data_IF_389413043358
#
_entry.id   IF_389413043358
#
_cell.length_a   1.000
_cell.length_b   1.000
_cell.length_c   1.000
_cell.angle_alpha   90.00
_cell.angle_beta   90.00
_cell.angle_gamma   90.00
#
_symmetry.space_group_name_H-M   'P 1'
#
loop_
_entity.id
_entity.type
_entity.pdbx_description
1 polymer ?
#
# COMPACT_ATOMS: atom_id res chain seq x y z
N UNK A 1 -14.25 2.52 -7.86
CA UNK A 1 -13.17 1.11 -7.75
C UNK A 1 -12.79 1.28 -9.19
N UNK A 2 -13.73 -0.37 -10.18
CA UNK A 2 -13.11 -0.82 -11.27
C UNK A 2 -13.21 0.45 -12.20
N UNK A 3 -13.78 1.91 -11.92
CA UNK A 3 -13.50 2.84 -13.25
C UNK A 3 -12.31 3.87 -12.79
N UNK A 4 -12.14 3.48 -11.33
CA UNK A 4 -11.28 4.42 -11.49
C UNK A 4 -9.58 3.87 -11.57
N UNK A 5 -9.74 2.27 -11.39
CA UNK A 5 -8.07 1.23 -12.12
C UNK A 5 -8.21 1.49 -13.38
N UNK A 6 -9.29 1.32 -14.15
CA UNK A 6 -9.55 1.25 -15.79
C UNK A 6 -8.98 3.00 -16.08
N UNK A 7 -9.82 4.22 -15.59
CA UNK A 7 -9.29 5.26 -15.60
C UNK A 7 -7.38 6.00 -15.44
N UNK A 8 -6.81 5.45 -14.49
CA UNK A 8 -5.52 5.67 -14.29
C UNK A 8 -5.12 4.92 -15.46
N UNK A 9 -5.37 3.70 -15.51
CA UNK A 9 -4.61 2.87 -16.89
C UNK A 9 -4.75 3.15 -17.69
N UNK A 10 -5.91 3.89 -18.77
CA UNK A 10 -5.88 4.53 -19.73
C UNK A 10 -5.00 5.91 -19.58
N UNK A 11 -4.83 6.23 -18.38
CA UNK A 11 -4.12 7.75 -18.37
C UNK A 11 -3.05 7.67 -18.31
N UNK A 12 -2.10 6.63 -17.71
CA UNK A 12 -0.77 6.28 -17.62
C UNK A 12 -0.10 5.65 -19.01
N UNK A 13 -1.17 4.48 -19.41
CA UNK A 13 -0.88 4.32 -21.14
C UNK A 13 -1.08 4.94 -21.97
N UNK A 14 -1.73 5.72 -21.94
CA UNK A 14 -1.90 6.79 -23.40
C UNK A 14 -0.71 7.81 -23.10
N UNK A 15 -0.13 8.32 -21.70
CA UNK A 15 0.90 8.93 -21.86
C UNK A 15 2.39 8.65 -22.12
N UNK A 16 1.97 6.98 -22.21
CA UNK A 16 3.82 6.13 -22.19
C UNK A 16 3.60 6.20 -24.17
N UNK A 17 2.24 6.30 -24.93
CA UNK A 17 2.55 6.16 -26.14
C UNK A 17 2.84 7.25 -26.93
N UNK A 18 2.75 8.54 -26.22
CA UNK A 18 3.29 9.88 -26.31
C UNK A 18 4.45 10.24 -25.69
N UNK A 19 4.85 9.01 -25.14
CA UNK A 19 6.35 9.28 -24.77
C UNK A 19 7.69 9.16 -23.47
N UNK A 20 8.08 9.12 -23.11
CA UNK A 20 8.88 8.88 -21.65
C UNK A 20 8.22 10.27 -20.45
N UNK A 21 9.16 11.20 -21.02
CA UNK A 21 8.51 12.76 -20.87
C UNK A 21 7.41 12.97 -20.32
N UNK A 22 6.36 12.48 -21.48
CA UNK A 22 5.29 12.92 -21.51
C UNK A 22 4.48 11.52 -19.91
N UNK A 23 4.80 10.55 -19.98
CA UNK A 23 4.84 9.89 -18.49
C UNK A 23 5.01 10.02 -17.48
N UNK A 24 6.61 10.49 -17.57
CA UNK A 24 7.04 10.90 -16.50
C UNK A 24 5.95 11.77 -15.47
N UNK A 25 5.85 12.88 -16.51
CA UNK A 25 5.23 14.34 -15.91
C UNK A 25 3.62 14.02 -15.27
N UNK A 26 2.75 12.89 -16.32
CA UNK A 26 1.40 12.79 -15.71
C UNK A 26 1.45 11.75 -14.87
N UNK A 27 2.42 10.81 -14.30
CA UNK A 27 2.26 9.98 -13.48
C UNK A 27 2.74 10.88 -12.33
N UNK A 28 3.83 11.76 -12.21
CA UNK A 28 4.11 12.05 -10.78
C UNK A 28 2.80 12.92 -10.35
N UNK A 29 2.49 13.69 -11.61
CA UNK A 29 0.83 14.52 -11.54
C UNK A 29 -0.55 13.72 -10.53
N UNK A 30 -0.31 12.24 -11.41
CA UNK A 30 -1.48 11.46 -10.97
C UNK A 30 -1.35 10.98 -9.36
N UNK A 31 -0.37 10.96 -9.05
CA UNK A 31 0.68 10.47 -7.12
C UNK A 31 -0.14 11.03 -6.47
N UNK A 32 0.10 12.24 -6.28
CA UNK A 32 -0.85 13.21 -5.72
C UNK A 32 -2.32 13.67 -4.90
N UNK A 33 -2.97 13.11 -6.54
CA UNK A 33 -4.45 13.56 -5.85
C UNK A 33 -5.00 12.05 -5.65
N UNK A 34 -4.24 10.84 -6.06
CA UNK A 34 -4.15 9.79 -5.93
C UNK A 34 -4.08 9.29 -3.90
N UNK A 35 -2.84 9.64 -3.41
CA UNK A 35 -1.87 8.82 -2.43
C UNK A 35 -2.89 10.42 -1.26
N UNK A 36 -3.02 11.23 -1.76
CA UNK A 36 -3.60 12.77 -0.79
C UNK A 36 -4.95 12.05 -0.61
N UNK A 37 -6.35 11.69 -1.88
CA UNK A 37 -7.24 10.79 -1.42
C UNK A 37 -7.14 9.43 -0.41
N UNK A 38 -6.28 9.03 -0.66
CA UNK A 38 -5.92 8.37 0.44
C UNK A 38 -5.61 8.45 1.89
N UNK A 39 -4.67 10.16 2.38
CA UNK A 39 -4.60 10.18 3.64
C UNK A 39 -5.60 10.93 3.99
N UNK A 40 -6.81 11.49 2.85
CA UNK A 40 -7.98 12.03 3.65
C UNK A 40 -8.73 11.04 4.53
N UNK A 41 -8.90 9.85 3.64
CA UNK A 41 -9.42 8.97 3.86
C UNK A 41 -9.22 8.22 5.72
N UNK A 42 -8.02 7.90 5.35
CA UNK A 42 -7.59 7.45 6.32
C UNK A 42 -7.48 8.65 7.65
N UNK A 43 -7.49 9.54 7.65
CA UNK A 43 -7.34 10.79 8.48
C UNK A 43 -8.76 10.59 9.03
N UNK A 44 -10.20 10.63 8.13
CA UNK A 44 -11.31 10.96 8.47
C UNK A 44 -11.87 9.08 9.01
N UNK A 45 -11.02 7.72 9.11
CA UNK A 45 -11.46 6.99 9.68
C UNK A 45 -10.91 6.77 10.57
N UNK A 46 -9.54 7.04 10.55
CA UNK A 46 -8.84 7.12 12.62
C UNK A 46 -9.79 8.15 13.49
N UNK A 47 -10.01 9.07 12.82
CA UNK A 47 -10.98 10.20 14.23
C UNK A 47 -12.25 9.56 14.24
N UNK A 48 -12.68 8.46 13.36
CA UNK A 48 -14.14 7.86 13.51
C UNK A 48 -13.65 7.00 14.61
N UNK A 49 -12.68 5.46 14.53
CA UNK A 49 -12.70 5.14 15.49
C UNK A 49 -12.04 4.75 16.93
N UNK A 50 -11.05 6.15 16.97
CA UNK A 50 -10.47 6.29 18.23
C UNK A 50 -9.75 5.97 18.98
N UNK A 51 -8.80 4.64 18.46
CA UNK A 51 -8.27 3.79 18.82
C UNK A 51 -8.59 2.79 20.02
N UNK A 52 -9.51 2.74 20.48
CA UNK A 52 -10.40 1.90 21.30
C UNK A 52 -9.85 0.54 21.05
N UNK A 53 -10.24 0.54 20.10
CA UNK A 53 -10.31 -1.05 19.59
C UNK A 53 -9.20 -1.17 18.98
N UNK A 54 -8.70 -2.67 18.52
CA UNK A 54 -7.62 -3.53 17.91
C UNK A 54 -7.58 -2.74 16.36
N UNK A 55 -9.31 -2.64 16.04
CA UNK A 55 -9.59 -2.12 14.70
C UNK A 55 -9.27 -1.00 14.42
N UNK A 56 -9.70 -0.10 15.29
CA UNK A 56 -8.90 1.45 15.60
C UNK A 56 -7.76 1.77 15.83
N UNK A 57 -6.85 1.06 16.64
CA UNK A 57 -5.62 1.57 16.53
C UNK A 57 -5.38 0.96 14.93
N UNK A 58 -5.03 -0.29 14.30
CA UNK A 58 -5.03 -0.28 13.27
C UNK A 58 -4.54 1.03 12.14
N UNK A 59 -6.10 1.41 12.11
CA UNK A 59 -6.51 2.24 11.39
C UNK A 59 -5.88 3.80 12.08
N UNK A 60 -5.10 3.80 13.55
CA UNK A 60 -4.07 4.86 13.31
C UNK A 60 -2.67 4.76 13.14
N UNK A 61 -2.67 3.26 12.94
CA UNK A 61 -0.96 3.11 12.15
C UNK A 61 -0.92 3.17 10.91
N UNK A 62 -2.72 2.92 10.35
CA UNK A 62 -2.73 3.02 8.68
C UNK A 62 -2.75 4.82 8.17
N UNK A 63 -2.84 5.77 9.32
CA UNK A 63 -2.62 6.76 9.18
C UNK A 63 -1.47 7.39 9.09
N UNK A 64 -0.57 6.60 10.05
CA UNK A 64 0.65 7.30 10.07
C UNK A 64 1.14 6.97 8.75
N UNK A 65 1.48 5.24 8.35
CA UNK A 65 1.67 4.82 6.99
C UNK A 65 1.23 6.26 6.25
N UNK A 66 -0.01 6.43 5.61
CA UNK A 66 -0.80 7.03 5.03
C UNK A 66 0.06 8.51 4.71
N UNK A 67 0.56 8.56 6.22
CA UNK A 67 1.31 10.07 6.35
C UNK A 67 2.27 10.56 5.61
N UNK A 68 2.96 9.65 6.09
CA UNK A 68 4.88 9.63 5.79
C UNK A 68 4.59 8.92 4.53
N UNK A 69 3.75 8.45 3.92
CA UNK A 69 4.12 7.95 2.02
C UNK A 69 3.23 8.80 1.65
N UNK A 70 2.74 9.83 1.88
CA UNK A 70 2.49 11.30 1.17
C UNK A 70 2.89 12.00 1.07
N UNK A 71 4.10 12.05 2.27
CA UNK A 71 5.35 12.99 2.03
C UNK A 71 6.12 12.84 1.55
N UNK A 72 6.46 11.22 1.10
CA UNK A 72 7.39 10.85 0.45
C UNK A 72 7.21 11.08 -1.22
N UNK A 73 6.01 10.60 -1.48
CA UNK A 73 5.28 11.19 -3.06
C UNK A 73 5.80 12.47 -2.86
N UNK A 74 5.17 13.73 -2.33
CA UNK A 74 5.25 14.92 -2.79
C UNK A 74 6.86 15.44 -2.67
N UNK A 75 7.87 14.74 -1.70
CA UNK A 75 9.05 14.98 -2.34
C UNK A 75 9.64 14.63 -3.11
N UNK A 76 8.99 13.07 -3.92
CA UNK A 76 9.78 12.44 -5.11
C UNK A 76 9.19 13.47 -6.05
N UNK A 77 7.97 14.25 -6.35
CA UNK A 77 7.54 15.03 -7.35
C UNK A 77 8.30 16.50 -7.12
N UNK A 78 8.51 17.21 -6.33
CA UNK A 78 8.91 18.05 -5.83
C UNK A 78 10.57 17.50 -6.64
N UNK A 79 11.82 16.75 -6.32
CA UNK A 79 12.83 16.06 -6.75
C UNK A 79 13.20 16.01 -8.15
N UNK A 80 11.96 15.56 -8.53
CA UNK A 80 11.99 14.79 -9.86
C UNK A 80 11.26 16.00 -11.12
N UNK A 81 10.69 17.03 -10.57
CA UNK A 81 9.39 17.64 -11.52
C UNK A 81 10.48 19.40 -11.64
N UNK A 82 10.78 19.63 -10.20
CA UNK A 82 11.35 21.09 -10.40
C UNK A 82 13.32 20.88 -10.03
N UNK A 83 13.60 20.03 -8.86
CA UNK A 83 14.90 20.00 -9.02
C UNK A 83 15.82 18.63 -10.55
N UNK A 84 14.36 18.22 -10.86
CA UNK A 84 15.07 17.29 -12.39
C UNK A 84 16.79 16.22 -11.78
N UNK A 85 16.21 16.32 -10.51
CA UNK A 85 17.43 14.83 -10.17
C UNK A 85 16.39 13.79 -10.02
N UNK A 86 17.26 12.37 -9.58
CA UNK A 86 17.08 11.54 -9.39
C UNK A 86 16.88 11.20 -7.87
N UNK A 87 15.21 11.10 -7.59
CA UNK A 87 15.23 10.63 -6.36
C UNK A 87 16.00 9.89 -5.22
N UNK A 88 15.68 8.47 -6.39
CA UNK A 88 16.55 6.98 -5.78
C UNK A 88 18.09 6.73 -5.68
N UNK A 89 18.73 6.43 -4.58
CA UNK A 89 18.37 6.00 -3.32
C UNK A 89 18.25 7.32 -2.37
N UNK A 90 17.85 8.17 -2.58
CA UNK A 90 18.85 8.83 -1.15
C UNK A 90 17.48 9.33 0.30
N UNK A 91 16.99 10.56 -0.34
CA UNK A 91 16.35 11.27 1.05
C UNK A 91 14.71 10.65 0.82
N UNK A 92 14.15 10.31 -0.22
CA UNK A 92 12.72 10.00 -0.54
C UNK A 92 12.35 8.54 -0.11
N UNK A 93 13.73 7.82 -0.22
CA UNK A 93 13.18 6.82 -0.06
C UNK A 93 13.07 6.60 1.52
N UNK A 94 14.27 6.82 2.33
CA UNK A 94 13.92 6.82 3.73
C UNK A 94 12.55 7.15 4.43
N UNK A 95 12.40 8.04 3.36
CA UNK A 95 10.44 8.62 4.33
C UNK A 95 9.63 6.60 3.48
N UNK A 96 10.06 6.43 2.55
CA UNK A 96 9.31 4.87 1.97
C UNK A 96 9.47 4.24 3.44
N UNK A 97 10.69 3.75 3.70
CA UNK A 97 10.96 2.83 4.50
C UNK A 97 10.27 3.21 5.97
N UNK A 98 10.12 4.22 6.36
CA UNK A 98 9.76 4.41 7.29
C UNK A 98 8.27 4.31 8.03
N UNK A 99 7.83 4.16 6.51
CA UNK A 99 5.79 3.90 6.53
C UNK A 99 6.13 2.41 6.71
N UNK A 100 6.68 1.38 6.65
CA UNK A 100 6.74 -0.08 6.12
C UNK A 100 6.65 -0.88 8.25
N UNK A 101 6.91 0.23 8.86
CA UNK A 101 6.78 0.08 10.41
C UNK A 101 4.79 0.02 10.78
N UNK A 102 4.68 0.70 10.51
CA UNK A 102 3.01 1.21 10.24
C UNK A 102 2.32 0.55 9.83
N UNK A 103 3.13 0.17 8.28
CA UNK A 103 2.05 -0.46 7.40
C UNK A 103 1.98 -2.05 8.18
N UNK A 104 3.06 -2.67 8.87
CA UNK A 104 3.19 -3.93 9.41
C UNK A 104 2.40 -3.94 10.79
N UNK A 105 2.81 -2.93 11.15
CA UNK A 105 1.49 -2.59 12.79
C UNK A 105 -0.20 -2.47 12.36
N UNK A 106 -0.30 -1.78 11.28
CA UNK A 106 -1.65 -2.07 10.80
C UNK A 106 -2.06 -3.37 10.43
N UNK A 107 -1.42 -3.89 9.74
CA UNK A 107 -1.75 -5.40 8.97
C UNK A 107 -2.08 -6.89 10.44
N UNK A 108 -1.18 -6.49 11.74
CA UNK A 108 -1.00 -7.25 12.51
C UNK A 108 -2.48 -6.65 13.31
N UNK A 109 -2.53 -5.28 14.05
CA UNK A 109 -3.88 -5.13 14.16
C UNK A 109 -4.82 -5.18 13.77
N UNK A 110 -4.69 -5.00 11.85
CA UNK A 110 -5.83 -5.28 11.74
C UNK A 110 -6.50 -6.57 11.11
N UNK A 111 -5.38 -7.69 11.80
CA UNK A 111 -6.17 -9.44 12.10
C UNK A 111 -6.58 -9.41 13.07
N UNK A 112 -6.03 -9.06 14.22
CA UNK A 112 -6.27 -9.57 15.11
C UNK A 112 -7.82 -9.82 15.72
N UNK A 113 -9.22 -8.79 15.41
CA UNK A 113 -10.34 -9.55 15.08
C UNK A 113 -10.76 -10.76 14.86
N UNK A 114 -10.12 -10.95 13.60
CA UNK A 114 -10.37 -12.69 12.97
C UNK A 114 -9.35 -13.55 13.37
N UNK A 115 -8.30 -13.46 14.70
CA UNK A 115 -7.15 -14.17 14.69
C UNK A 115 -7.62 -15.55 15.27
N UNK A 116 -8.67 -15.82 15.81
CA UNK A 116 -9.44 -16.71 15.96
C UNK A 116 -9.83 -17.76 14.60
N UNK A 117 -9.75 -17.24 13.11
CA UNK A 117 -9.94 -17.96 12.48
C UNK A 117 -8.40 -18.23 11.48
N UNK A 118 -7.07 -17.70 12.54
CA UNK A 118 -5.92 -17.93 11.63
C UNK A 118 -5.71 -19.33 12.10
N UNK A 119 -5.53 -20.49 11.40
CA UNK A 119 -5.04 -21.63 12.32
C UNK A 119 -3.64 -21.90 11.64
N UNK A 120 -2.96 -22.89 12.41
CA UNK A 120 -1.55 -22.97 12.07
C UNK A 120 -0.96 -23.73 10.83
N UNK A 121 -1.70 -23.99 9.73
CA UNK A 121 -1.65 -23.99 8.57
C UNK A 121 -1.27 -22.93 7.32
N UNK A 122 -2.09 -21.87 7.65
CA UNK A 122 -2.37 -20.87 7.37
C UNK A 122 -0.70 -20.37 7.60
N UNK A 123 -0.34 -19.94 8.58
CA UNK A 123 1.16 -19.52 8.88
C UNK A 123 1.71 -20.07 8.75
N UNK A 124 1.95 -21.39 8.07
CA UNK A 124 2.44 -22.28 7.44
C UNK A 124 3.18 -22.22 5.78
N UNK A 125 1.51 -22.03 5.45
CA UNK A 125 2.03 -21.09 3.93
C UNK A 125 1.74 -19.98 3.89
N UNK A 126 2.11 -18.86 4.68
CA UNK A 126 2.39 -17.41 4.98
C UNK A 126 3.95 -17.71 5.03
N UNK A 127 4.34 -18.56 5.62
CA UNK A 127 5.68 -18.48 6.12
C UNK A 127 6.46 -18.89 4.71
N UNK A 128 5.95 -20.10 3.73
CA UNK A 128 6.88 -20.50 2.83
C UNK A 128 6.16 -20.02 1.72
N UNK A 129 5.22 -18.73 1.46
CA UNK A 129 5.29 -17.85 0.07
C UNK A 129 5.90 -16.74 0.27
N UNK A 130 6.31 -16.14 1.89
CA UNK A 130 7.36 -15.47 2.46
C UNK A 130 8.94 -15.87 1.83
N UNK A 131 9.13 -17.18 2.59
CA UNK A 131 10.42 -17.59 1.93
C UNK A 131 11.11 -17.95 0.60
N UNK A 132 9.48 -17.91 -0.41
CA UNK A 132 9.90 -18.57 -1.74
C UNK A 132 9.80 -16.83 -2.16
N UNK A 133 9.12 -15.82 -1.82
CA UNK A 133 9.31 -14.35 -2.34
C UNK A 133 10.91 -14.01 -1.84
N UNK A 134 11.53 -14.44 -0.90
CA UNK A 134 12.83 -13.16 -0.72
C UNK A 134 13.77 -13.98 -1.08
N UNK A 135 13.98 -15.32 -1.28
CA UNK A 135 15.25 -16.19 -1.57
C UNK A 135 15.38 -16.02 -3.07
N UNK A 136 13.95 -15.84 -4.10
CA UNK A 136 15.08 -15.67 -5.28
C UNK A 136 14.92 -14.17 -5.64
N UNK A 137 14.30 -13.51 -5.35
CA UNK A 137 14.48 -12.15 -5.25
C UNK A 137 16.04 -11.49 -4.90
N UNK A 138 16.36 -12.35 -3.30
CA UNK A 138 17.68 -12.40 -3.06
C UNK A 138 18.52 -12.45 -4.52
N UNK A 139 18.43 -13.71 -4.75
CA UNK A 139 19.45 -14.17 -6.02
C UNK A 139 19.73 -13.72 -6.71
N UNK A 140 18.48 -13.29 -7.29
CA UNK A 140 18.40 -12.18 -8.93
C UNK A 140 19.12 -11.38 -8.31
N UNK A 141 18.93 -10.31 -7.68
CA UNK A 141 19.36 -9.07 -7.27
C UNK A 141 21.21 -9.10 -7.37
N UNK A 142 21.41 -10.10 -6.48
CA UNK A 142 23.14 -10.66 -6.52
C UNK A 142 23.19 -11.30 -7.82
N UNK A 143 23.17 -11.59 -9.09
CA UNK A 143 22.82 -12.68 -9.72
C UNK A 143 23.75 -11.30 -11.11
N UNK A 144 22.26 -10.58 -10.77
CA UNK A 144 22.30 -9.18 -11.93
C UNK A 144 23.59 -8.19 -11.64
N UNK A 145 24.35 -7.89 -9.91
CA UNK A 145 25.37 -7.68 -9.77
C UNK A 145 26.37 -8.31 -8.77
N UNK A 146 26.75 -9.07 -9.59
CA UNK A 146 28.01 -10.20 -8.40
C UNK A 146 29.11 -8.81 -7.72
N UNK A 147 29.57 -7.74 -8.38
CA UNK A 147 30.21 -7.24 -7.90
C UNK A 147 29.79 -5.98 -7.12
N UNK A 148 28.56 -5.82 -6.58
CA UNK A 148 27.87 -4.80 -5.83
C UNK A 148 28.68 -4.51 -4.71
N UNK A 149 28.74 -3.43 -4.44
CA UNK A 149 29.55 -2.96 -2.98
C UNK A 149 28.44 -2.91 -2.07
N UNK A 150 29.00 -2.57 -0.59
CA UNK A 150 27.89 -3.43 0.19
C UNK A 150 27.11 -2.35 0.65
N UNK A 151 27.36 -0.89 -0.14
CA UNK A 151 26.16 0.33 -0.07
C UNK A 151 25.02 -0.27 -0.58
N UNK A 152 25.50 -1.07 -2.04
CA UNK A 152 24.47 -1.27 -3.29
C UNK A 152 23.63 -2.55 -2.85
N UNK A 153 24.37 -3.35 -1.69
CA UNK A 153 23.92 -4.67 -1.60
C UNK A 153 22.30 -4.80 -0.52
N UNK A 154 23.30 -3.29 0.61
CA UNK A 154 22.48 -2.87 1.47
C UNK A 154 20.73 -2.09 1.24
N UNK A 155 21.43 -1.45 0.32
CA UNK A 155 19.73 -0.94 -0.61
C UNK A 155 18.89 -1.71 -1.43
N UNK A 156 20.06 -2.57 -2.11
CA UNK A 156 19.04 -3.76 -2.70
C UNK A 156 18.10 -4.68 -2.15
N UNK A 157 18.43 -4.85 -1.16
CA UNK A 157 18.40 -5.97 -0.15
C UNK A 157 17.11 -5.28 0.75
N UNK A 158 16.95 -4.09 1.06
CA UNK A 158 16.47 -3.65 2.42
C UNK A 158 14.69 -3.62 2.11
N UNK A 159 14.48 -3.46 0.77
CA UNK A 159 12.95 -3.44 0.46
C UNK A 159 12.51 -4.74 0.02
N UNK A 160 13.10 -5.70 -0.76
CA UNK A 160 12.81 -7.76 -0.63
C UNK A 160 12.53 -7.58 0.66
N UNK A 161 13.30 -7.24 1.84
CA UNK A 161 13.28 -8.13 3.08
C UNK A 161 12.01 -7.57 3.51
N UNK A 162 11.86 -6.22 4.26
CA UNK A 162 10.36 -5.66 4.30
C UNK A 162 9.07 -6.52 3.96
N UNK A 163 9.33 -6.10 2.21
CA UNK A 163 8.28 -6.58 1.67
C UNK A 163 8.28 -8.16 1.87
N UNK A 164 8.97 -9.13 1.96
CA UNK A 164 8.28 -10.40 2.46
C UNK A 164 8.25 -10.22 4.10
N UNK A 165 8.40 -9.30 5.16
CA UNK A 165 8.00 -9.44 6.39
C UNK A 165 6.70 -8.87 6.19
N UNK A 166 6.17 -7.77 4.89
CA UNK A 166 4.83 -7.74 5.22
C UNK A 166 4.23 -9.02 4.47
N UNK A 167 4.61 -9.37 3.39
CA UNK A 167 3.93 -10.86 2.49
C UNK A 167 3.70 -11.54 3.45
N UNK A 168 4.16 -11.63 4.60
CA UNK A 168 3.56 -12.99 5.70
C UNK A 168 2.01 -12.62 6.33
N UNK A 169 1.67 -11.30 6.61
CA UNK A 169 0.33 -10.74 7.21
C UNK A 169 -0.56 -11.38 5.92
N UNK A 170 -0.32 -10.24 5.30
CA UNK A 170 -0.75 -10.37 3.75
C UNK A 170 -1.26 -11.15 3.11
N UNK A 171 -0.55 -12.96 2.73
CA UNK A 171 -1.03 -13.99 2.78
C UNK A 171 -1.62 -14.35 3.73
N UNK A 172 -1.88 -14.51 5.08
CA UNK A 172 -2.70 -14.46 6.25
C UNK A 172 -4.27 -13.52 5.70
N UNK A 173 -4.37 -12.80 5.59
CA UNK A 173 -5.35 -11.76 5.43
C UNK A 173 -6.37 -11.97 3.67
N UNK A 174 -5.44 -12.26 3.14
CA UNK A 174 -5.85 -12.77 1.29
C UNK A 174 -6.37 -14.57 1.37
N UNK A 175 -6.03 -15.43 2.59
CA UNK A 175 -6.47 -16.21 2.70
C UNK A 175 -7.72 -16.49 3.21
N UNK A 176 -7.78 -15.66 4.63
CA UNK A 176 -9.15 -15.36 5.60
C UNK A 176 -10.53 -14.72 4.18
N UNK A 177 -9.85 -14.62 3.52
CA UNK A 177 -10.76 -13.73 2.11
C UNK A 177 -11.75 -14.82 1.69
N UNK A 178 -10.11 -15.81 0.89
CA UNK A 178 -10.83 -17.10 -0.07
C UNK A 178 -11.40 -18.06 1.14
N UNK A 179 -11.72 -18.30 2.36
CA UNK A 179 -12.08 -19.16 3.01
C UNK A 179 -13.30 -18.33 3.57
N UNK A 180 -13.85 -17.48 3.33
CA UNK A 180 -15.58 -16.20 3.34
C UNK A 180 -15.12 -16.10 4.88
N UNK A 181 -14.18 -16.11 5.97
CA UNK A 181 -13.99 -15.62 6.73
C UNK A 181 -14.19 -13.67 7.12
N UNK A 182 -13.63 -13.15 5.64
CA UNK A 182 -13.98 -11.70 5.60
C UNK A 182 -14.21 -11.55 4.63
N UNK A 183 -14.98 -9.85 4.38
CA UNK A 183 -15.71 -9.19 3.11
C UNK A 183 -14.43 -8.80 1.87
N UNK A 184 -15.11 -9.13 1.07
CA UNK A 184 -13.94 -8.19 -0.12
C UNK A 184 -13.39 -7.12 0.33
N UNK A 185 -14.21 -5.57 0.82
CA UNK A 185 -13.66 -4.40 0.90
C UNK A 185 -13.09 -4.24 2.13
N UNK A 186 -13.10 -5.27 3.01
CA UNK A 186 -12.07 -5.78 4.32
C UNK A 186 -10.37 -6.18 3.71
N UNK A 187 -10.97 -6.87 2.64
CA UNK A 187 -9.64 -7.73 2.03
C UNK A 187 -8.73 -7.01 0.82
N UNK A 188 -9.68 -5.66 0.64
CA UNK A 188 -8.68 -4.78 -0.99
C UNK A 188 -7.23 -4.16 -0.11
N UNK A 189 -7.81 -4.45 1.70
CA UNK A 189 -6.24 -3.55 2.18
C UNK A 189 -4.79 -4.43 1.99
N UNK A 190 -5.18 -5.60 1.69
CA UNK A 190 -4.23 -6.96 1.94
C UNK A 190 -3.68 -6.39 0.30
N UNK A 191 -5.08 -6.72 -0.86
CA UNK A 191 -4.23 -6.80 -1.89
C UNK A 191 -3.68 -5.27 -2.56
N UNK A 192 -4.24 -4.58 -1.49
CA UNK A 192 -3.46 -3.43 -2.01
C UNK A 192 -1.46 -3.66 -1.51
N UNK A 193 -1.55 -4.38 -0.29
CA UNK A 193 -0.39 -4.57 0.06
C UNK A 193 0.33 -5.25 -0.41
N UNK A 194 -0.34 -6.06 -1.42
CA UNK A 194 0.14 -7.67 -2.14
C UNK A 194 0.87 -6.42 -3.61
N UNK A 195 0.27 -5.42 -4.08
CA UNK A 195 0.41 -5.02 -5.55
C UNK A 195 1.24 -4.07 -5.06
N UNK A 196 1.44 -3.49 -4.08
CA UNK A 196 2.87 -2.57 -3.69
C UNK A 196 4.43 -3.99 -3.76
N UNK A 197 4.09 -4.47 -3.24
CA UNK A 197 5.45 -5.59 -3.13
C UNK A 197 5.73 -6.34 -4.58
N UNK A 198 4.55 -6.45 -5.03
CA UNK A 198 4.70 -6.45 -6.74
C UNK A 198 5.24 -5.54 -7.42
N UNK A 199 5.05 -4.28 -7.17
CA UNK A 199 5.52 -2.86 -8.01
C UNK A 199 6.95 -3.15 -7.40
N UNK A 200 7.25 -2.76 -6.34
CA UNK A 200 8.53 -2.87 -5.52
C UNK A 200 9.50 -4.13 -6.27
N UNK A 201 8.97 -5.05 -6.37
CA UNK A 201 10.07 -6.59 -6.80
C UNK A 201 10.10 -5.65 -8.23
N UNK A 202 8.73 -5.65 -9.41
CA UNK A 202 9.19 -4.94 -10.26
C UNK A 202 9.81 -4.09 -10.86
N UNK A 203 9.80 -2.24 -10.31
CA UNK A 203 10.91 -1.76 -10.04
C UNK A 203 12.19 -1.98 -9.62
N UNK A 204 12.71 -3.01 -8.18
CA UNK A 204 13.80 -3.11 -8.32
C UNK A 204 14.52 -3.63 -9.59
N UNK A 205 13.90 -5.01 -10.47
CA UNK A 205 14.36 -5.07 -11.64
C UNK A 205 14.46 -4.60 -12.95
N UNK A 206 13.51 -3.53 -13.02
CA UNK A 206 13.76 -2.69 -14.19
C UNK A 206 15.03 -1.92 -13.40
N UNK A 207 14.95 -1.28 -12.54
CA UNK A 207 16.04 -0.34 -11.93
C UNK A 207 17.17 -1.03 -12.05
N UNK A 208 17.90 -2.40 -11.68
CA UNK A 208 19.00 -3.04 -11.95
C UNK A 208 19.42 -3.18 -13.11
N UNK A 209 18.28 -3.38 -13.96
CA UNK A 209 18.23 -3.47 -15.72
C UNK A 209 18.59 -2.20 -16.76
N UNK A 210 18.37 -1.14 -15.80
CA UNK A 210 18.08 0.09 -16.13
C UNK A 210 17.36 0.40 -16.87
N UNK A 211 16.57 -0.43 -17.08
CA UNK A 211 15.30 0.28 -18.04
C UNK A 211 14.15 0.94 -17.53
N UNK A 212 14.06 1.48 -16.01
CA UNK A 212 13.38 2.21 -15.27
C UNK A 212 13.25 3.04 -15.56
N UNK A 213 12.00 4.04 -15.62
CA UNK A 213 11.73 5.86 -15.81
C UNK A 213 10.46 5.68 -15.30
N UNK A 214 10.64 6.84 -14.74
CA UNK A 214 9.39 7.71 -14.25
C UNK A 214 7.96 7.51 -14.90
N UNK A 215 6.90 6.89 -14.22
CA UNK A 215 5.96 6.66 -15.44
C UNK A 215 6.17 5.06 -15.90
N UNK A 216 7.15 4.45 -15.70
CA UNK A 216 7.17 3.41 -16.15
C UNK A 216 5.22 2.39 -15.68
N UNK A 217 5.27 1.69 -16.91
CA UNK A 217 4.09 1.13 -16.22
C UNK A 217 3.49 -0.15 -14.94
N UNK A 218 4.76 -0.33 -14.81
CA UNK A 218 5.09 -0.73 -13.08
C UNK A 218 4.12 -0.12 -12.22
N UNK A 219 4.32 1.64 -12.77
CA UNK A 219 4.08 2.30 -11.44
C UNK A 219 2.47 2.40 -11.43
N UNK A 220 1.57 1.88 -12.33
CA UNK A 220 0.05 1.42 -12.46
C UNK A 220 -0.51 0.49 -11.27
N UNK A 221 0.92 -0.28 -10.49
CA UNK A 221 0.64 -1.32 -9.55
C UNK A 221 0.68 -0.37 -8.23
N UNK A 222 1.76 0.47 -7.99
CA UNK A 222 1.56 1.74 -6.89
C UNK A 222 0.10 2.65 -7.14
N UNK A 223 -0.37 2.94 -7.96
CA UNK A 223 -1.63 3.65 -7.95
C UNK A 223 -2.74 2.78 -8.01
N UNK A 224 -2.93 1.77 -8.20
CA UNK A 224 -4.00 0.62 -7.86
C UNK A 224 -3.49 0.37 -6.17
N UNK A 225 -2.78 0.09 -5.84
CA UNK A 225 -2.18 0.09 -4.47
C UNK A 225 -3.36 1.08 -3.53
N UNK A 226 -2.76 2.23 -3.63
CA UNK A 226 -3.89 3.50 -3.26
C UNK A 226 -5.21 3.77 -3.56
N UNK A 227 -5.45 2.89 -4.20
CA UNK A 227 -7.41 2.99 -4.78
C UNK A 227 -7.85 2.01 -4.25
N UNK A 228 -7.11 1.04 -4.26
CA UNK A 228 -7.53 -0.64 -3.81
C UNK A 228 -8.01 -0.08 -1.70
N UNK A 229 -6.41 0.43 -1.69
CA UNK A 229 -6.72 1.20 0.02
C UNK A 229 -7.98 1.97 0.09
N UNK A 230 -7.64 3.32 -0.66
CA UNK A 230 -8.86 3.96 -0.59
C UNK A 230 -9.81 3.43 -0.37
N UNK A 231 -10.86 2.53 -1.31
CA UNK A 231 -11.93 1.84 -1.19
C UNK A 231 -11.94 1.25 -0.19
N UNK A 232 -10.93 0.41 0.23
CA UNK A 232 -11.09 -0.66 1.62
C UNK A 232 -11.09 0.57 2.65
N UNK A 233 -10.76 1.60 2.76
CA UNK A 233 -11.32 2.60 4.09
C UNK A 233 -12.71 3.23 3.99
N UNK A 234 -13.05 3.41 2.64
CA UNK A 234 -13.89 4.42 2.50
C UNK A 234 -15.24 3.18 2.45
N UNK A 235 -15.23 2.18 2.16
CA UNK A 235 -16.38 1.08 2.63
C UNK A 235 -16.40 1.00 4.51
N UNK A 236 -15.44 1.05 4.86
CA UNK A 236 -15.98 0.92 6.66
C UNK A 236 -16.24 2.17 6.81
N UNK A 237 -15.90 3.49 6.14
CA UNK A 237 -16.46 4.51 6.96
C UNK A 237 -18.15 4.52 6.25
N UNK A 238 -18.63 4.14 5.20
CA UNK A 238 -19.96 4.12 4.81
C UNK A 238 -20.25 2.90 6.00
N UNK A 239 -20.38 1.77 5.92
CA UNK A 239 -20.97 0.41 6.61
C UNK A 239 -21.25 1.02 8.58
N UNK A 240 -20.30 1.69 8.74
CA UNK A 240 -20.30 2.10 10.09
C UNK A 240 -21.40 3.71 10.33
N UNK A 241 -21.89 3.88 8.92
CA UNK A 241 -23.14 4.83 9.54
C UNK A 241 -23.73 4.99 11.12
N UNK A 242 -23.65 5.63 11.81
CA UNK A 242 -24.64 5.47 13.10
C UNK A 242 -25.94 5.51 12.33
N UNK A 243 -26.93 4.47 12.50
CA UNK A 243 -28.22 5.06 12.22
C UNK A 243 -28.18 6.07 13.30
N UNK A 244 -29.40 6.91 12.66
CA UNK A 244 -29.82 8.16 13.25
C UNK A 244 -30.75 7.49 13.77
N UNK A 245 -30.48 7.57 15.16
CA UNK A 245 -31.29 6.97 16.61
C UNK A 245 -32.84 8.14 15.69
N UNK A 246 -33.90 7.49 15.29
CA UNK A 246 -34.83 8.47 15.57
C UNK A 246 -35.09 8.95 16.76
N UNK A 247 -34.97 9.76 17.62
CA UNK A 247 -35.32 10.11 18.88
C UNK A 247 -36.87 9.84 18.87
N UNK A 248 -37.19 8.57 19.65
CA UNK A 248 -38.58 8.37 19.68
C UNK A 248 -39.57 9.77 20.52
N UNK A 249 -40.46 10.45 19.99
CA UNK A 249 -40.98 11.61 20.83
C UNK A 249 -40.67 11.95 22.09
N UNK A 250 -41.15 13.25 22.47
CA UNK A 250 -40.89 12.98 24.17
C UNK A 250 -41.60 12.34 24.82
N UNK A 251 -41.22 11.77 26.02
CA UNK A 251 -42.22 10.97 27.22
C UNK A 251 -43.08 11.86 27.22
N UNK A 252 -42.83 13.37 27.52
CA UNK A 252 -44.48 14.07 27.80
C UNK A 252 -45.27 13.80 26.81
N UNK A 253 -45.28 13.03 25.83
CA UNK A 253 -47.02 12.97 25.18
C UNK A 253 -47.34 11.59 25.25
N UNK A 254 -46.76 11.21 26.25
CA UNK A 254 -47.45 9.98 27.40
C UNK A 254 -48.26 10.05 28.39
N UNK A 255 -49.07 11.24 28.21
CA UNK A 255 -49.91 11.49 29.49
C UNK A 255 -51.39 11.57 29.51
#
# INVERSE_FOLDING_TARGET
MIFSLVCISFIVLAANFLGKNIATTTTDFLYLPVSGTLLILSIIISIRFKGKSDIGRAYIFFTGFATIWFIAELVWFISEIFYQLNPFPYVDDSLYLLGYPFLLLFSIYYLKPVGAAISKKMLAFAFLATALFLVPTFYNTYSYNPHANWDQIMWAGIYPLVDAILLFPTVIGMILFFKGNVGLLWSLMFFAILLNIIADSGFLYLDVDRTYYSGNPINLLYLWSYVLFSFGLYSHIKVFKKPKMKSFGNVDELK
#
